data_IF_375181249630
#
_entry.id   IF_375181249630
#
_cell.length_a   1.000
_cell.length_b   1.000
_cell.length_c   1.000
_cell.angle_alpha   90.00
_cell.angle_beta   90.00
_cell.angle_gamma   90.00
#
_symmetry.space_group_name_H-M   'P 1'
#
loop_
_entity.id
_entity.type
_entity.pdbx_description
1 polymer ?
#
# COMPACT_ATOMS: atom_id res chain seq x y z
N UNK A 1 -1.87 -14.88 -13.68
CA UNK A 1 -1.92 -15.33 -12.99
C UNK A 1 -0.82 -15.61 -11.54
N UNK A 2 0.01 -16.11 -11.38
CA UNK A 2 1.42 -16.51 -10.61
C UNK A 2 1.74 -14.93 -10.10
N UNK A 3 1.77 -13.63 -10.87
CA UNK A 3 2.29 -12.57 -10.35
C UNK A 3 1.39 -11.98 -9.72
N UNK A 4 0.08 -11.97 -9.80
CA UNK A 4 -1.05 -11.50 -8.71
C UNK A 4 -0.81 -12.13 -7.47
N UNK A 5 -0.83 -13.24 -7.56
CA UNK A 5 -0.70 -14.01 -6.26
C UNK A 5 0.28 -13.78 -5.66
N UNK A 6 1.82 -13.51 -6.00
CA UNK A 6 3.05 -13.12 -5.70
C UNK A 6 2.74 -11.90 -5.18
N UNK A 7 2.04 -10.64 -5.25
CA UNK A 7 2.08 -9.46 -5.30
C UNK A 7 0.96 -9.41 -3.76
N UNK A 8 -0.07 -10.24 -4.06
CA UNK A 8 -1.05 -10.47 -3.01
C UNK A 8 -0.33 -10.94 -1.68
N UNK A 9 0.79 -11.88 -1.73
CA UNK A 9 1.75 -12.43 -0.51
C UNK A 9 2.56 -11.83 0.07
N UNK A 10 3.09 -11.08 -0.93
CA UNK A 10 4.61 -9.54 -0.45
C UNK A 10 3.45 -8.75 -0.10
N UNK A 11 2.64 -8.00 -0.56
CA UNK A 11 2.35 -7.18 0.74
C UNK A 11 1.36 -7.42 1.34
N UNK A 12 0.86 -8.33 1.32
CA UNK A 12 0.42 -9.28 3.29
C UNK A 12 1.44 -9.39 3.95
N UNK A 13 2.93 -9.49 3.68
CA UNK A 13 4.15 -10.17 4.07
C UNK A 13 4.78 -9.11 4.52
N UNK A 14 4.86 -7.57 4.10
CA UNK A 14 4.90 -6.75 4.32
C UNK A 14 4.53 -6.29 5.52
N UNK A 15 3.21 -5.73 5.52
CA UNK A 15 2.33 -5.26 6.29
C UNK A 15 2.04 -6.11 7.41
N UNK A 16 2.13 -7.45 7.42
CA UNK A 16 2.27 -8.12 8.62
C UNK A 16 3.75 -7.95 9.80
N UNK A 17 4.79 -8.18 8.77
CA UNK A 17 6.14 -7.18 9.56
C UNK A 17 6.14 -6.21 10.23
N UNK A 18 5.11 -5.20 9.67
CA UNK A 18 4.78 -3.90 10.49
C UNK A 18 4.51 -4.13 11.57
N UNK A 19 3.18 -5.54 11.83
CA UNK A 19 2.34 -5.30 12.88
C UNK A 19 3.37 -5.83 13.97
N UNK A 20 4.73 -6.39 13.62
CA UNK A 20 5.49 -6.32 15.24
C UNK A 20 6.43 -5.58 15.30
N UNK A 21 6.61 -4.46 14.71
CA UNK A 21 7.18 -3.06 15.31
C UNK A 21 6.35 -2.67 16.78
N UNK A 22 6.92 -2.34 17.94
CA UNK A 22 6.11 -2.08 19.08
C UNK A 22 5.78 -0.81 18.86
N UNK A 23 4.68 -0.84 19.09
CA UNK A 23 3.63 0.22 18.95
C UNK A 23 4.76 1.31 20.61
N UNK A 24 4.93 2.63 20.61
CA UNK A 24 5.44 3.30 22.09
C UNK A 24 4.34 3.63 22.98
N UNK A 25 3.43 3.71 22.59
CA UNK A 25 2.03 3.78 23.15
C UNK A 25 1.56 3.09 24.07
N UNK A 26 1.12 2.68 25.13
CA UNK A 26 0.72 2.18 25.62
C UNK A 26 -0.56 1.43 26.18
N UNK A 27 -1.54 0.79 25.38
CA UNK A 27 -2.53 0.95 25.16
C UNK A 27 -3.16 0.81 23.91
N UNK A 28 -2.29 0.98 22.91
CA UNK A 28 -2.73 0.75 21.54
C UNK A 28 -2.11 -0.26 21.23
N UNK A 29 -2.60 -1.00 19.93
CA UNK A 29 -1.96 -2.26 18.85
C UNK A 29 -2.32 -1.85 17.23
N UNK A 30 -1.44 -2.51 17.09
CA UNK A 30 -1.20 -2.86 15.17
C UNK A 30 -2.32 -3.77 14.87
N UNK A 31 -2.83 -3.38 13.97
CA UNK A 31 -3.77 -4.58 13.35
C UNK A 31 -3.62 -4.78 11.98
N UNK A 32 -3.61 -5.94 11.20
CA UNK A 32 -4.02 -5.73 9.91
C UNK A 32 -5.32 -6.35 9.55
N UNK A 33 -6.11 -5.49 7.95
CA UNK A 33 -7.51 -5.72 7.96
C UNK A 33 -7.26 -6.27 6.33
N UNK A 34 -7.50 -7.32 6.31
CA UNK A 34 -6.88 -7.90 4.70
C UNK A 34 -8.63 -8.60 3.92
N UNK A 35 -9.04 -8.07 3.10
CA UNK A 35 -10.23 -8.34 2.23
C UNK A 35 -9.10 -9.02 1.01
N UNK A 36 -9.08 -10.09 0.89
CA UNK A 36 -8.55 -10.80 -0.28
C UNK A 36 -9.59 -11.20 -1.32
N UNK A 37 -11.24 -10.69 -1.07
CA UNK A 37 -12.01 -10.60 -2.24
C UNK A 37 -12.00 -9.48 -3.24
N UNK A 38 -11.12 -8.81 -2.25
CA UNK A 38 -11.69 -7.18 -2.83
C UNK A 38 -9.97 -6.55 -3.11
N UNK A 39 -9.39 -7.47 -2.90
CA UNK A 39 -7.38 -7.10 -2.75
C UNK A 39 -7.34 -5.91 -1.94
N UNK A 40 -7.84 -5.39 -1.31
CA UNK A 40 -7.96 -4.80 0.10
C UNK A 40 -6.84 -4.42 1.28
N UNK A 41 -5.68 -3.92 1.64
CA UNK A 41 -4.87 -4.41 2.60
C UNK A 41 -4.88 -3.10 3.37
N UNK A 42 -4.85 -3.30 4.59
CA UNK A 42 -4.51 -1.97 5.65
C UNK A 42 -3.52 -2.83 6.96
N UNK A 43 -3.32 -1.60 7.25
CA UNK A 43 -2.65 -1.89 8.52
C UNK A 43 -3.37 -0.71 9.55
N UNK A 44 -3.24 -1.03 10.62
CA UNK A 44 -4.40 0.00 11.33
C UNK A 44 -3.91 0.12 12.84
N UNK A 45 -3.57 1.23 13.49
CA UNK A 45 -3.20 1.49 15.27
C UNK A 45 -4.59 1.50 15.57
N UNK A 46 -4.85 0.54 16.64
CA UNK A 46 -6.32 1.01 17.28
C UNK A 46 -5.80 0.72 19.13
N UNK A 47 -6.51 1.45 19.45
CA UNK A 47 -6.57 1.87 20.84
C UNK A 47 -6.97 3.01 21.80
N UNK A 48 -6.72 3.13 22.97
CA UNK A 48 -6.97 4.02 23.96
C UNK A 48 -5.41 4.61 24.27
N UNK A 49 -5.27 5.97 24.18
CA UNK A 49 -4.30 6.58 24.77
C UNK A 49 -4.68 7.84 25.53
N UNK A 50 -4.06 8.22 26.78
CA UNK A 50 -4.75 9.62 27.47
C UNK A 50 -6.00 9.86 27.13
N UNK A 51 -6.67 8.68 27.60
CA UNK A 51 -8.39 8.97 27.01
C UNK A 51 -8.97 9.36 26.17
N UNK A 52 -7.92 9.12 24.82
CA UNK A 52 -8.23 9.52 23.79
C UNK A 52 -8.10 8.01 22.71
N UNK A 53 -9.08 8.15 21.94
CA UNK A 53 -9.48 7.05 21.34
C UNK A 53 -8.48 7.06 20.01
N UNK A 54 -7.54 6.17 20.05
CA UNK A 54 -6.73 5.69 18.84
C UNK A 54 -7.20 4.92 17.92
N UNK A 55 -7.38 5.09 16.59
CA UNK A 55 -8.24 4.37 15.49
C UNK A 55 -7.80 5.21 13.96
N UNK A 56 -6.67 4.63 13.71
CA UNK A 56 -5.68 5.31 12.54
C UNK A 56 -5.27 4.27 11.74
N UNK A 57 -5.18 4.27 10.43
CA UNK A 57 -4.30 3.73 9.47
C UNK A 57 -3.63 4.04 8.90
N UNK A 58 -2.66 2.97 9.62
CA UNK A 58 -1.03 3.07 9.34
C UNK A 58 -0.36 2.98 7.88
N UNK A 59 -0.75 2.00 7.01
CA UNK A 59 -1.28 1.99 5.69
C UNK A 59 -1.94 1.26 4.94
N UNK A 60 -1.81 1.57 3.88
CA UNK A 60 -3.05 1.42 3.16
C UNK A 60 -2.80 1.00 1.74
N UNK A 61 -3.17 -0.50 1.22
CA UNK A 61 -2.37 -1.14 0.06
C UNK A 61 -3.31 -1.70 -1.01
N UNK A 62 -3.91 -1.33 -2.34
CA UNK A 62 -4.84 -1.75 -2.81
C UNK A 62 -4.42 -2.70 -4.06
N UNK A 63 -4.62 -3.92 -4.58
CA UNK A 63 -4.27 -4.36 -6.08
C UNK A 63 -5.50 -4.32 -6.56
N UNK A 64 -4.98 -2.83 -8.03
CA UNK A 64 -6.13 -3.01 -8.74
C UNK A 64 -5.31 -2.84 -10.16
N UNK A 65 -6.22 -3.97 -11.00
CA UNK A 65 -5.76 -3.99 -12.51
C UNK A 65 -4.61 -4.49 -12.58
N UNK A 66 -3.75 -5.62 -11.78
CA UNK A 66 -2.76 -5.97 -11.96
C UNK A 66 -1.75 -5.06 -11.41
N UNK A 67 -1.64 -4.08 -10.30
CA UNK A 67 -0.79 -2.74 -9.98
C UNK A 67 -1.62 -3.04 -8.58
N UNK A 68 -0.23 -2.72 -7.83
CA UNK A 68 -0.15 -2.25 -6.42
C UNK A 68 -0.55 -0.57 -5.93
N UNK A 69 -1.21 -0.20 -5.60
CA UNK A 69 -1.80 0.93 -5.36
C UNK A 69 -1.77 0.66 -3.78
N UNK A 70 -0.22 1.95 -3.72
CA UNK A 70 -0.42 2.90 -2.11
C UNK A 70 -1.46 3.63 -1.38
N UNK A 71 -2.35 3.48 -1.11
CA UNK A 71 -3.23 4.37 -0.83
C UNK A 71 -2.86 5.58 0.13
N UNK A 72 -2.16 4.71 0.95
CA UNK A 72 -2.02 5.84 2.29
C UNK A 72 -0.66 5.16 3.23
N UNK A 73 0.11 6.09 3.65
CA UNK A 73 1.48 5.52 4.43
C UNK A 73 1.97 6.55 5.25
N UNK A 74 1.64 6.89 6.28
CA UNK A 74 1.13 7.53 7.73
C UNK A 74 2.87 7.40 8.18
N UNK A 75 3.95 6.36 7.73
CA UNK A 75 5.06 6.71 8.22
C UNK A 75 6.29 7.20 7.75
N UNK A 76 7.31 6.99 8.32
CA UNK A 76 8.69 7.37 7.56
C UNK A 76 9.37 6.73 6.55
N UNK A 77 8.73 5.06 6.59
CA UNK A 77 9.27 4.12 5.41
C UNK A 77 8.51 4.57 4.37
N UNK A 78 9.63 3.91 3.22
CA UNK A 78 9.43 4.10 2.07
C UNK A 78 9.09 2.96 1.37
N UNK A 79 7.98 2.59 1.63
CA UNK A 79 7.03 1.59 1.39
C UNK A 79 7.36 0.88 -0.44
N UNK A 80 6.75 2.03 -0.87
CA UNK A 80 7.09 1.69 -2.83
C UNK A 80 8.68 1.04 -2.95
N UNK A 81 9.83 1.53 -2.27
CA UNK A 81 11.19 0.83 -2.50
C UNK A 81 10.77 -0.34 -1.61
N UNK A 82 10.26 -0.31 -0.66
CA UNK A 82 10.38 -1.71 -0.21
C UNK A 82 9.74 -2.71 -1.07
N UNK A 83 8.75 -2.53 -1.82
CA UNK A 83 8.12 -3.34 -2.92
C UNK A 83 8.66 -3.85 -3.62
N UNK A 84 9.66 -2.90 -4.43
CA UNK A 84 10.66 -3.05 -5.21
C UNK A 84 11.77 -3.88 -4.73
N UNK A 85 11.97 -3.90 -4.09
CA UNK A 85 13.06 -4.13 -2.82
C UNK A 85 12.89 -5.79 -2.91
N UNK A 86 11.58 -5.70 -3.14
CA UNK A 86 11.00 -7.40 -2.64
C UNK A 86 10.56 -7.77 -4.02
N UNK A 87 10.98 -7.41 -5.09
CA UNK A 87 10.55 -8.22 -6.42
C UNK A 87 9.32 -7.49 -7.49
N UNK A 88 9.27 -6.70 -6.80
CA UNK A 88 7.56 -6.06 -7.44
C UNK A 88 8.43 -5.05 -8.01
N UNK A 89 7.85 -4.85 -10.21
CA UNK A 89 8.67 -3.92 -10.60
C UNK A 89 7.78 -2.27 -10.23
N UNK A 90 8.76 -1.50 -10.58
CA UNK A 90 8.49 -0.13 -10.27
C UNK A 90 7.24 0.54 -11.03
N UNK A 91 7.00 -0.36 -11.90
CA UNK A 91 5.51 0.32 -13.40
C UNK A 91 4.57 -0.55 -12.85
N UNK A 92 4.66 -1.71 -11.91
CA UNK A 92 3.35 -2.12 -11.65
C UNK A 92 3.15 -1.45 -10.40
N UNK A 93 3.65 -0.93 -9.50
CA UNK A 93 3.34 0.19 -7.99
C UNK A 93 2.70 1.77 -8.83
N UNK A 94 1.62 2.07 -8.01
CA UNK A 94 1.26 3.18 -8.91
C UNK A 94 1.43 4.04 -6.79
N UNK A 95 1.28 5.31 -7.15
CA UNK A 95 0.95 5.85 -5.77
C UNK A 95 -0.17 6.74 -5.69
N UNK A 96 -1.51 6.03 -5.28
CA UNK A 96 -2.65 6.65 -5.04
C UNK A 96 -2.48 7.65 -4.29
N UNK A 97 -1.99 7.53 -3.07
CA UNK A 97 -1.52 9.08 -2.66
C UNK A 97 -1.06 9.86 -3.11
N UNK A 98 -0.40 10.13 -4.46
CA UNK A 98 -0.46 11.08 -5.21
C UNK A 98 -1.48 11.84 -6.51
N UNK A 99 -1.91 12.98 -6.42
CA UNK A 99 -2.71 13.55 -6.93
C UNK A 99 -2.38 12.44 -8.60
N UNK A 100 -3.11 12.19 -9.93
CA UNK A 100 -3.58 11.56 -10.89
C UNK A 100 -2.61 12.75 -11.85
N UNK A 101 -2.16 13.72 -12.31
CA UNK A 101 -1.57 14.64 -12.58
C UNK A 101 0.13 14.04 -12.43
N UNK A 102 0.27 14.12 -11.09
CA UNK A 102 1.83 14.17 -10.50
C UNK A 102 2.40 12.84 -11.24
N UNK A 103 1.77 11.87 -10.72
CA UNK A 103 1.56 10.31 -10.82
C UNK A 103 3.08 9.84 -12.05
N UNK A 104 2.29 10.62 -13.47
CA UNK A 104 3.22 10.35 -14.77
C UNK A 104 5.24 11.25 -14.51
N UNK A 105 5.15 11.73 -13.38
CA UNK A 105 6.49 12.41 -12.88
C UNK A 105 7.29 11.69 -11.82
N UNK A 106 6.52 10.70 -11.78
CA UNK A 106 7.12 9.79 -9.98
C UNK A 106 8.15 8.70 -11.00
N UNK A 107 8.58 8.12 -9.89
CA UNK A 107 9.67 7.45 -10.46
C UNK A 107 9.01 5.80 -10.89
N UNK A 108 7.74 5.92 -10.43
CA UNK A 108 6.30 4.43 -10.43
C UNK A 108 5.72 4.55 -11.86
N UNK A 109 4.84 3.74 -11.62
CA UNK A 109 4.26 2.91 -12.57
C UNK A 109 2.55 4.80 -12.35
N UNK A 110 1.99 4.80 -13.65
CA UNK A 110 0.70 5.04 -13.33
C UNK A 110 -0.67 3.92 -13.99
N UNK A 111 -2.18 4.04 -13.58
CA UNK A 111 -3.04 3.86 -13.75
C UNK A 111 -2.91 3.16 -15.08
N UNK A 112 -3.06 1.62 -15.24
CA UNK A 112 -3.24 1.13 -16.59
C UNK A 112 -4.09 1.70 -17.42
N UNK A 113 -5.36 1.94 -17.16
CA UNK A 113 -6.67 2.92 -18.32
C UNK A 113 -5.89 3.82 -18.75
N UNK A 114 -5.05 4.87 -18.10
CA UNK A 114 -4.35 5.91 -18.63
C UNK A 114 -3.23 5.93 -19.41
N UNK A 115 -2.70 4.77 -19.24
CA UNK A 115 -1.12 4.58 -20.63
C UNK A 115 -1.67 3.63 -21.31
N UNK A 116 -3.56 3.22 -21.58
CA UNK A 116 -3.34 3.17 -23.01
C UNK A 116 -4.51 4.01 -23.57
N UNK A 117 -4.68 5.20 -22.54
CA UNK A 117 -5.34 6.42 -23.64
C UNK A 117 -3.94 7.63 -23.65
N UNK A 118 -2.57 7.08 -23.57
CA UNK A 118 -1.91 7.75 -23.81
C UNK A 118 -1.20 7.20 -25.02
N UNK A 119 -1.08 5.63 -25.24
CA UNK A 119 -0.39 4.94 -26.49
C UNK A 119 -1.28 4.78 -27.35
N UNK A 120 -2.82 5.20 -27.50
CA UNK A 120 -3.40 5.34 -28.78
C UNK A 120 -3.59 6.87 -29.21
N UNK A 121 -3.16 7.71 -28.56
CA UNK A 121 -2.79 8.80 -28.84
C UNK A 121 -1.38 9.25 -30.10
N UNK A 122 -0.88 8.17 -30.77
CA UNK A 122 -0.23 7.82 -31.92
C UNK A 122 -0.22 7.50 -33.38
#
# INVERSE_FOLDING_TARGET
MDSLNNYRKLVKQILTEYTEIPVCESGTQNATIFDLENDHYMLINIGWFNDQRIHHCVIHIDIIDSQVWIQANNTDRLIAEELVAAGIPAKSIVLGLQPPDVRPYTAYGVPCREQQRESLKV
#
